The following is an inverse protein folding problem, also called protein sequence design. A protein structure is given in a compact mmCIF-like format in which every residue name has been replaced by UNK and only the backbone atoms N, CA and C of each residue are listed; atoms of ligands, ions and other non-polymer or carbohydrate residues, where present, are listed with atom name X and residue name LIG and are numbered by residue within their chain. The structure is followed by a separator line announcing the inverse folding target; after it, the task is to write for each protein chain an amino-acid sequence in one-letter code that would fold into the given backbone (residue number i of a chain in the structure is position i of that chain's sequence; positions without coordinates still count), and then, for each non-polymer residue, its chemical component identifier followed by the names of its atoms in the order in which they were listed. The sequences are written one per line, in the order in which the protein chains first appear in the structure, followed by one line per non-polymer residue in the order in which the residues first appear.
data_IF_161152154058
#
_entry.id   IF_161152154058
#
_cell.length_a   1.000
_cell.length_b   1.000
_cell.length_c   1.000
_cell.angle_alpha   90.00
_cell.angle_beta   90.00
_cell.angle_gamma   90.00
#
_symmetry.space_group_name_H-M   'P 1'
#
loop_
_entity.id
_entity.type
_entity.pdbx_description
1 polymer ?
#
# COMPACT_ATOMS: atom_id res chain seq x y z
N UNK A 1 8.43 -10.81 0.67
CA UNK A 1 7.09 -10.56 0.50
C UNK A 1 6.41 -10.37 1.66
N UNK A 2 5.61 -9.16 2.66
CA UNK A 2 4.49 -9.18 3.34
C UNK A 2 3.64 -10.02 3.59
N UNK A 3 3.76 -10.88 4.89
CA UNK A 3 2.22 -12.00 4.71
C UNK A 3 1.04 -11.43 4.73
N UNK A 4 0.08 -11.92 4.17
CA UNK A 4 -1.51 -11.81 4.09
C UNK A 4 -2.67 -12.22 4.64
N UNK A 5 -2.91 -11.53 5.71
CA UNK A 5 -4.31 -12.14 6.82
C UNK A 5 -5.10 -11.83 6.60
N UNK A 6 -6.09 -12.58 6.12
CA UNK A 6 -7.70 -12.49 5.82
C UNK A 6 -8.05 -12.68 7.00
N UNK A 7 -9.09 -11.63 7.55
CA UNK A 7 -10.13 -11.51 8.38
C UNK A 7 -11.63 -12.38 7.91
N UNK A 8 -12.16 -13.59 8.47
CA UNK A 8 -13.18 -13.92 7.90
C UNK A 8 -14.56 -14.44 8.99
N UNK A 9 -15.46 -14.68 8.66
CA UNK A 9 -16.53 -14.74 9.60
C UNK A 9 -18.04 -14.03 9.70
N UNK A 10 -18.94 -14.09 10.63
CA UNK A 10 -20.35 -14.05 10.28
C UNK A 10 -20.58 -12.22 10.39
N UNK A 11 -21.48 -11.40 10.00
CA UNK A 11 -21.43 -10.29 10.60
C UNK A 11 -21.49 -9.97 11.90
N UNK A 12 -21.54 -8.82 12.71
CA UNK A 12 -21.10 -8.48 13.36
C UNK A 12 -20.44 -9.14 14.72
N UNK A 13 -19.50 -10.13 14.27
CA UNK A 13 -18.15 -11.23 14.86
C UNK A 13 -17.13 -9.90 15.33
N UNK A 14 -16.84 -8.36 14.82
CA UNK A 14 -15.84 -7.82 15.36
C UNK A 14 -15.25 -7.68 14.49
N UNK A 15 -14.98 -8.10 13.16
CA UNK A 15 -14.14 -8.30 12.28
C UNK A 15 -13.43 -6.81 12.01
N UNK A 16 -14.01 -5.82 11.76
CA UNK A 16 -13.77 -4.25 11.37
C UNK A 16 -13.20 -3.59 12.78
N UNK A 17 -13.62 -3.99 14.02
CA UNK A 17 -12.97 -3.47 14.76
C UNK A 17 -11.79 -4.18 15.25
N UNK A 18 -11.06 -5.55 14.59
CA UNK A 18 -10.11 -6.11 14.84
C UNK A 18 -9.08 -5.60 13.30
N UNK A 19 -10.01 -5.46 13.00
CA UNK A 19 -8.70 -4.89 11.64
C UNK A 19 -8.69 -3.28 11.71
N UNK A 20 -9.31 -2.56 12.73
CA UNK A 20 -9.06 -1.23 12.60
C UNK A 20 -7.98 -1.80 13.84
N UNK A 21 -7.90 -2.41 14.96
CA UNK A 21 -6.94 -2.34 16.04
C UNK A 21 -5.61 -2.99 15.06
N UNK A 22 -5.44 -4.05 14.11
CA UNK A 22 -4.06 -4.40 13.48
C UNK A 22 -3.70 -3.63 12.80
N UNK A 23 -4.44 -2.35 12.07
CA UNK A 23 -3.96 -1.47 10.98
C UNK A 23 -3.62 0.11 11.92
N UNK A 24 -4.27 0.03 13.44
CA UNK A 24 -4.09 1.65 14.43
C UNK A 24 -2.81 1.72 14.43
N UNK A 25 -1.93 1.39 14.11
CA UNK A 25 -0.07 2.01 14.29
C UNK A 25 -0.68 3.34 13.45
N UNK A 26 0.21 4.38 14.21
CA UNK A 26 0.42 5.14 13.85
C UNK A 26 1.03 5.90 12.08
N UNK A 27 1.29 5.27 11.68
CA UNK A 27 1.94 4.65 10.05
C UNK A 27 0.91 3.88 9.10
N UNK A 28 -0.24 2.81 9.60
CA UNK A 28 -0.63 2.10 9.15
C UNK A 28 -1.60 2.80 7.57
N UNK A 29 -1.65 2.63 6.68
CA UNK A 29 -1.85 2.80 5.75
C UNK A 29 -3.12 1.96 5.55
N UNK A 30 -4.30 3.03 5.95
CA UNK A 30 -5.70 1.72 5.98
C UNK A 30 -5.88 2.86 4.02
N UNK A 31 -5.87 1.88 3.30
CA UNK A 31 -6.93 2.22 1.81
C UNK A 31 -8.27 1.54 1.84
N UNK A 32 -9.24 2.36 1.45
CA UNK A 32 -10.63 2.29 1.87
C UNK A 32 -10.73 1.78 0.10
N UNK A 33 -10.78 1.24 -0.71
CA UNK A 33 -10.30 1.18 -1.96
C UNK A 33 -11.91 0.54 -1.97
N UNK A 34 -12.96 1.68 -2.05
CA UNK A 34 -14.46 2.58 -2.76
C UNK A 34 -13.61 2.12 -3.89
N UNK A 35 -14.53 1.18 -4.83
CA UNK A 35 -14.80 0.99 -6.32
C UNK A 35 -14.52 0.18 -6.92
N UNK A 36 -13.55 -1.19 -6.07
CA UNK A 36 -13.30 -2.23 -6.41
C UNK A 36 -13.77 -3.45 -5.45
N UNK A 37 -14.66 -3.12 -4.81
CA UNK A 37 -15.49 -4.07 -4.20
C UNK A 37 -16.25 -2.64 -2.84
N UNK A 38 -17.46 -2.81 -2.91
CA UNK A 38 -18.07 -2.21 -1.63
C UNK A 38 -17.63 -2.31 -0.38
N UNK A 39 -17.10 -4.00 0.25
CA UNK A 39 -17.26 -4.58 0.45
C UNK A 39 -15.96 -4.90 1.71
N UNK A 40 -15.05 -4.38 0.66
CA UNK A 40 -13.18 -5.22 1.62
C UNK A 40 -12.73 -4.40 1.62
N UNK A 41 -12.01 -4.03 3.20
CA UNK A 41 -10.72 -3.43 3.66
C UNK A 41 -9.38 -3.75 3.38
N UNK A 42 -8.60 -3.23 3.06
CA UNK A 42 -7.36 -3.35 3.34
C UNK A 42 -6.23 -2.66 3.71
N UNK A 43 -5.70 -3.19 4.74
CA UNK A 43 -4.66 -2.32 5.84
C UNK A 43 -3.27 -3.07 6.04
N UNK A 44 -2.27 -2.31 6.32
CA UNK A 44 -1.35 -2.30 6.73
C UNK A 44 -0.97 -2.69 8.25
N UNK A 45 -0.45 -3.26 8.87
CA UNK A 45 -0.39 -4.04 10.35
C UNK A 45 1.55 -4.05 10.34
N UNK A 46 2.09 -3.72 11.73
CA UNK A 46 3.34 -4.31 12.23
C UNK A 46 3.11 -4.57 13.41
N UNK A 47 4.14 -5.81 13.66
CA UNK A 47 4.17 -6.44 15.16
C UNK A 47 5.80 -6.43 14.73
N UNK A 48 6.29 -5.43 15.91
CA UNK A 48 7.89 -5.44 16.17
C UNK A 48 8.31 -5.26 14.96
N UNK A 49 9.20 -5.36 13.90
CA UNK A 49 9.84 -5.19 12.93
C UNK A 49 8.77 -5.84 11.65
N UNK A 50 8.01 -7.23 11.56
CA UNK A 50 7.28 -7.76 10.79
C UNK A 50 5.99 -6.80 10.79
N UNK A 51 6.16 -6.76 9.38
CA UNK A 51 4.98 -5.77 8.72
C UNK A 51 4.12 -6.97 8.19
N UNK A 52 2.70 -6.76 8.10
CA UNK A 52 1.92 -7.48 7.32
C UNK A 52 0.61 -7.12 6.77
N UNK A 53 0.01 -7.38 6.06
CA UNK A 53 -1.68 -6.84 5.15
C UNK A 53 -2.46 -7.72 6.00
N UNK A 54 -3.72 -6.87 5.88
CA UNK A 54 -4.84 -7.17 6.76
C UNK A 54 -5.56 -7.55 5.89
N UNK A 55 -6.60 -7.97 5.51
CA UNK A 55 -7.83 -7.98 4.58
C UNK A 55 -9.05 -8.33 5.22
N UNK A 56 -10.11 -7.24 5.64
CA UNK A 56 -11.37 -7.02 6.20
C UNK A 56 -12.46 -7.95 4.97
N UNK A 57 -12.82 -8.88 5.19
CA UNK A 57 -13.64 -9.33 4.24
C UNK A 57 -15.20 -8.74 4.27
N UNK A 58 -15.70 -7.75 5.12
CA UNK A 58 -16.84 -7.94 5.62
C UNK A 58 -17.96 -9.22 6.57
N UNK A 59 -19.17 -9.04 6.25
CA UNK A 59 -19.60 -10.27 6.45
C UNK A 59 -20.00 -11.48 5.47
N UNK A 60 -19.52 -12.49 5.82
CA UNK A 60 -19.55 -14.01 5.11
C UNK A 60 -20.73 -14.48 5.22
N UNK A 61 -21.70 -14.66 4.23
CA UNK A 61 -22.90 -15.61 3.79
C UNK A 61 -23.24 -16.28 3.11
N UNK A 62 -23.04 -17.95 3.61
CA UNK A 62 -22.56 -18.83 2.41
C UNK A 62 -23.51 -19.08 1.54
N UNK A 63 -24.66 -19.03 1.99
CA UNK A 63 -26.48 -19.70 1.28
C UNK A 63 -27.18 -18.58 0.84
N UNK A 64 -26.14 -17.50 0.22
CA UNK A 64 -27.12 -16.63 -0.10
C UNK A 64 -28.00 -16.44 -1.47
N UNK A 65 -29.05 -16.81 -1.64
CA UNK A 65 -29.84 -16.52 -2.73
C UNK A 65 -29.93 -15.74 -3.58
N UNK A 66 -29.88 -14.47 -2.97
CA UNK A 66 -30.01 -13.15 -3.68
C UNK A 66 -28.57 -12.57 -3.61
N UNK A 67 -28.96 -11.76 -5.22
CA UNK A 67 -27.78 -11.30 -6.17
C UNK A 67 -26.44 -10.32 -5.34
N UNK A 68 -26.69 -9.77 -4.17
CA UNK A 68 -25.94 -9.00 -2.85
C UNK A 68 -25.21 -9.72 -2.39
N UNK A 69 -26.01 -11.08 -2.02
CA UNK A 69 -24.75 -11.61 -0.97
C UNK A 69 -24.23 -12.70 -1.39
N UNK A 70 -24.47 -12.84 -2.94
CA UNK A 70 -23.90 -14.18 -3.68
C UNK A 70 -22.28 -13.55 -4.14
N UNK A 71 -22.40 -12.04 -4.18
CA UNK A 71 -21.28 -11.26 -4.36
C UNK A 71 -20.49 -11.09 -3.32
N UNK A 72 -20.72 -10.78 -2.11
CA UNK A 72 -20.30 -10.77 -0.94
C UNK A 72 -19.53 -11.91 -0.71
N UNK A 73 -20.13 -13.79 -1.16
CA UNK A 73 -19.28 -14.95 -0.60
C UNK A 73 -18.43 -15.01 -2.13
N UNK A 74 -19.09 -14.59 -2.99
CA UNK A 74 -17.49 -14.26 -4.19
C UNK A 74 -16.33 -13.68 -3.45
N UNK A 75 -16.42 -12.52 -3.18
CA UNK A 75 -15.13 -11.33 -2.62
C UNK A 75 -14.65 -11.73 -1.69
N UNK A 76 -15.42 -12.67 -0.58
CA UNK A 76 -14.94 -13.68 0.71
C UNK A 76 -13.92 -14.65 0.38
N UNK A 77 -14.39 -15.24 -0.90
CA UNK A 77 -13.77 -16.07 -1.70
C UNK A 77 -12.59 -15.89 -2.03
N UNK A 78 -12.37 -15.00 -2.80
CA UNK A 78 -11.82 -14.81 -3.64
C UNK A 78 -10.30 -14.06 -2.04
N UNK A 79 -11.13 -13.35 -1.23
CA UNK A 79 -9.93 -12.74 -0.11
C UNK A 79 -8.98 -13.96 0.39
N UNK A 80 -9.99 -14.94 0.77
CA UNK A 80 -9.15 -16.63 1.46
C UNK A 80 -8.19 -16.71 0.10
N UNK A 81 -8.40 -16.95 -1.06
CA UNK A 81 -7.59 -17.31 -2.24
C UNK A 81 -6.62 -16.57 -2.18
N UNK A 82 -6.13 -15.19 -1.91
CA UNK A 82 -5.36 -14.33 -1.46
C UNK A 82 -4.27 -14.28 -0.56
N UNK A 83 -5.02 -14.70 0.44
CA UNK A 83 -4.32 -14.49 1.93
C UNK A 83 -3.49 -16.18 1.78
N UNK A 84 -2.29 -15.66 2.97
CA UNK A 84 -1.22 -16.91 3.16
C UNK A 84 -1.49 -17.35 4.58
N UNK A 85 -2.43 -16.69 5.47
CA UNK A 85 -3.51 -17.04 6.58
C UNK A 85 -4.36 -16.33 6.76
N UNK A 86 -6.06 -17.27 7.04
CA UNK A 86 -6.70 -17.06 8.02
C UNK A 86 -6.98 -16.93 9.30
N UNK A 87 -7.59 -16.03 9.65
CA UNK A 87 -7.97 -15.10 11.19
C UNK A 87 -9.69 -15.44 10.92
N UNK A 88 -10.06 -17.21 11.39
CA UNK A 88 -11.57 -17.09 11.60
C UNK A 88 -12.07 -16.56 12.62
N UNK A 89 -12.86 -15.08 13.13
CA UNK A 89 -13.36 -14.99 13.85
C UNK A 89 -15.17 -15.12 14.18
N UNK A 90 -15.04 -15.93 15.36
CA UNK A 90 -16.54 -16.29 16.25
C UNK A 90 -16.57 -15.10 17.06
N UNK A 91 -17.95 -15.18 17.75
CA UNK A 91 -18.56 -13.99 18.64
C UNK A 91 -18.49 -15.02 19.47
N UNK A 92 -17.90 -15.08 20.80
CA UNK A 92 -17.70 -15.77 22.15
C UNK A 92 -18.54 -15.85 23.06
N UNK A 93 -19.55 -14.65 23.01
CA UNK A 93 -20.88 -14.27 23.91
C UNK A 93 -22.55 -14.96 22.78
N UNK A 94 -22.25 -14.34 21.71
CA UNK A 94 -23.49 -15.22 20.91
C UNK A 94 -23.71 -16.53 20.47
N UNK A 95 -22.17 -17.58 20.89
CA UNK A 95 -22.23 -18.74 20.97
C UNK A 95 -21.79 -19.26 19.50
N UNK A 96 -22.17 -20.34 19.09
CA UNK A 96 -22.02 -21.51 17.53
C UNK A 96 -23.49 -20.98 17.10
N UNK A 97 -23.07 -20.60 15.63
CA UNK A 97 -24.09 -20.43 14.50
C UNK A 97 -24.08 -21.64 13.59
N UNK A 98 -25.00 -21.93 12.76
CA UNK A 98 -25.15 -22.65 11.51
C UNK A 98 -23.96 -21.89 9.89
N UNK A 99 -23.97 -20.75 10.34
CA UNK A 99 -23.01 -20.21 9.70
C UNK A 99 -21.57 -20.13 10.04
N UNK A 100 -21.11 -20.26 11.40
CA UNK A 100 -20.21 -20.58 11.73
C UNK A 100 -19.43 -21.90 11.60
N UNK A 101 -20.63 -23.00 11.43
CA UNK A 101 -20.09 -24.13 10.57
C UNK A 101 -19.92 -24.43 9.31
N UNK A 102 -20.60 -23.82 8.13
CA UNK A 102 -20.39 -23.66 6.89
C UNK A 102 -19.04 -22.77 6.61
N UNK A 103 -18.78 -21.83 7.51
CA UNK A 103 -17.94 -21.04 7.19
C UNK A 103 -16.51 -22.07 7.67
N UNK A 104 -16.72 -22.87 8.68
CA UNK A 104 -15.14 -23.79 8.99
C UNK A 104 -15.06 -24.55 7.98
N UNK A 105 -16.44 -25.41 7.26
CA UNK A 105 -16.15 -26.12 6.17
C UNK A 105 -15.35 -25.93 4.89
N UNK A 106 -15.93 -24.75 4.94
CA UNK A 106 -15.32 -24.05 3.50
C UNK A 106 -13.74 -24.14 3.94
N UNK A 107 -13.27 -23.41 5.05
CA UNK A 107 -11.87 -23.23 5.36
C UNK A 107 -10.93 -24.48 5.51
N UNK A 108 -11.61 -25.55 5.87
CA UNK A 108 -11.16 -26.53 6.27
C UNK A 108 -10.74 -27.58 4.48
N UNK A 109 -11.85 -27.20 3.85
CA UNK A 109 -11.77 -27.68 2.34
C UNK A 109 -10.68 -27.27 1.76
N UNK A 110 -9.68 -25.86 1.85
CA UNK A 110 -9.33 -24.85 1.16
C UNK A 110 -7.73 -24.89 2.01
N UNK A 111 -7.34 -26.15 2.87
CA UNK A 111 -6.05 -26.61 3.58
C UNK A 111 -5.26 -25.04 3.79
N UNK A 112 -5.65 -23.83 4.37
CA UNK A 112 -4.74 -22.82 4.13
C UNK A 112 -4.57 -22.64 6.05
N UNK A 113 -3.37 -22.16 5.89
CA UNK A 113 -3.41 -21.89 7.97
C UNK A 113 -4.18 -21.01 8.19
N UNK A 114 -4.97 -21.46 9.18
CA UNK A 114 -6.52 -21.10 10.23
C UNK A 114 -6.10 -20.62 11.37
N UNK A 115 -6.67 -19.83 12.07
CA UNK A 115 -6.54 -19.64 13.32
C UNK A 115 -7.93 -19.43 13.70
N UNK A 116 -8.30 -19.57 14.51
CA UNK A 116 -10.08 -20.19 14.77
C UNK A 116 -9.81 -19.11 16.31
N UNK A 117 -10.61 -17.64 16.22
CA UNK A 117 -10.13 -16.45 17.03
C UNK A 117 -11.90 -16.50 17.87
N UNK A 118 -12.02 -16.37 18.87
CA UNK A 118 -13.39 -16.53 19.75
C UNK A 118 -12.87 -14.91 20.29
N UNK A 119 -13.46 -13.92 19.39
CA UNK A 119 -13.78 -11.93 19.76
C UNK A 119 -15.18 -12.15 20.50
N UNK A 120 -14.85 -10.77 21.37
CA UNK A 120 -15.88 -10.51 23.23
C UNK A 120 -15.52 -11.51 24.04
N UNK A 121 -14.40 -11.80 23.60
CA UNK A 121 -14.12 -13.00 25.32
C UNK A 121 -13.38 -11.79 26.56
N UNK A 122 -14.07 -10.92 26.08
CA UNK A 122 -13.66 -10.33 28.09
C UNK A 122 -14.65 -10.79 29.04
N UNK A 123 -14.06 -10.84 30.38
CA UNK A 123 -13.93 -11.46 31.29
C UNK A 123 -15.11 -12.92 31.24
N UNK A 124 -14.28 -13.49 30.30
CA UNK A 124 -14.49 -15.00 30.22
C UNK A 124 -14.08 -15.88 30.59
N UNK A 125 -14.11 -17.10 31.74
CA UNK A 125 -13.45 -17.63 32.35
C UNK A 125 -12.55 -18.72 31.27
N UNK A 126 -10.92 -18.83 31.32
CA UNK A 126 -10.85 -20.15 30.20
C UNK A 126 -11.10 -21.37 30.05
N UNK A 127 -11.90 -22.20 29.33
CA UNK A 127 -12.09 -23.40 29.15
C UNK A 127 -13.17 -23.79 28.82
N UNK A 128 -13.72 -23.26 29.89
CA UNK A 128 -15.61 -23.84 29.57
C UNK A 128 -16.42 -23.43 28.58
N UNK A 129 -16.32 -21.63 28.92
CA UNK A 129 -17.23 -20.85 27.81
C UNK A 129 -16.43 -21.35 25.81
N UNK A 130 -15.54 -22.04 26.18
CA UNK A 130 -14.64 -22.01 24.77
C UNK A 130 -14.86 -23.60 23.73
N UNK A 131 -15.63 -24.41 24.84
CA UNK A 131 -15.44 -25.61 24.48
C UNK A 131 -16.51 -25.54 23.29
N UNK A 132 -17.34 -25.51 23.12
CA UNK A 132 -18.12 -25.28 22.16
C UNK A 132 -17.67 -25.05 20.84
N UNK A 133 -16.66 -23.91 20.62
CA UNK A 133 -15.77 -23.73 19.28
C UNK A 133 -14.47 -24.89 18.73
N UNK A 134 -14.50 -25.86 19.74
CA UNK A 134 -13.57 -27.04 18.68
C UNK A 134 -14.63 -28.08 18.03
N UNK A 135 -15.75 -27.58 18.24
CA UNK A 135 -16.49 -28.06 17.37
C UNK A 135 -16.24 -27.90 16.05
N UNK A 136 -16.01 -26.69 15.80
CA UNK A 136 -15.03 -26.07 14.17
C UNK A 136 -14.62 -27.09 13.64
N UNK A 137 -13.27 -27.83 14.62
CA UNK A 137 -12.27 -28.43 14.04
C UNK A 137 -11.50 -27.80 13.20
N UNK A 138 -10.97 -26.55 13.65
CA UNK A 138 -9.87 -25.80 13.39
C UNK A 138 -8.94 -25.56 14.16
N UNK A 139 -8.87 -26.40 15.00
CA UNK A 139 -7.52 -26.61 16.17
C UNK A 139 -7.79 -25.78 17.74
N UNK A 140 -7.17 -24.93 17.77
CA UNK A 140 -6.97 -24.09 19.23
C UNK A 140 -7.79 -22.98 18.93
N UNK A 141 -8.77 -22.61 20.48
CA UNK A 141 -9.50 -21.72 20.24
C UNK A 141 -8.75 -20.29 20.50
N UNK A 142 -8.51 -19.55 20.11
CA UNK A 142 -7.54 -18.12 20.99
C UNK A 142 -8.55 -17.12 21.54
N UNK A 143 -8.97 -16.78 22.59
CA UNK A 143 -9.75 -16.08 23.46
C UNK A 143 -8.91 -14.20 22.97
N UNK A 144 -9.98 -13.69 22.07
CA UNK A 144 -9.32 -11.87 22.40
C UNK A 144 -10.59 -11.32 22.43
N UNK A 145 -10.36 -10.01 22.62
CA UNK A 145 -11.04 -9.01 22.77
C UNK A 145 -10.55 -7.71 21.98
N UNK A 146 -11.15 -7.64 20.82
CA UNK A 146 -10.76 -6.85 19.94
C UNK A 146 -10.78 -5.45 20.31
N UNK A 147 -12.35 -5.14 21.05
CA UNK A 147 -12.41 -3.89 21.96
C UNK A 147 -11.36 -3.09 22.45
N UNK A 148 -10.80 -4.35 23.49
CA UNK A 148 -9.71 -3.60 24.51
C UNK A 148 -8.75 -4.18 24.35
N UNK A 149 -8.29 -4.84 23.22
CA UNK A 149 -7.07 -5.17 22.71
C UNK A 149 -6.11 -6.51 23.66
N UNK A 150 -7.26 -6.91 24.36
CA UNK A 150 -6.61 -8.57 24.87
C UNK A 150 -6.75 -9.34 23.71
N UNK A 151 -5.43 -10.24 24.14
CA UNK A 151 -5.25 -11.67 23.37
C UNK A 151 -4.73 -11.11 21.97
N UNK A 152 -4.97 -9.55 21.36
CA UNK A 152 -4.96 -9.64 20.16
C UNK A 152 -3.01 -9.77 19.86
N UNK A 153 -2.04 -9.28 20.28
CA UNK A 153 -0.64 -9.21 20.25
C UNK A 153 -0.70 -11.07 19.96
N UNK A 154 -0.67 -11.84 20.98
CA UNK A 154 -0.59 -12.87 20.63
C UNK A 154 -0.78 -13.98 19.73
N UNK A 155 -2.43 -13.55 19.31
CA UNK A 155 -3.21 -14.25 17.89
C UNK A 155 -2.27 -13.64 17.16
N UNK A 156 -2.23 -12.49 17.14
CA UNK A 156 -0.71 -12.28 15.80
C UNK A 156 0.36 -12.53 15.75
N UNK A 157 1.21 -12.96 16.59
CA UNK A 157 2.66 -13.80 16.99
C UNK A 157 2.48 -15.05 16.32
N UNK A 158 1.08 -15.80 16.94
CA UNK A 158 0.56 -17.24 16.42
C UNK A 158 0.28 -17.17 15.31
N UNK A 159 -0.69 -16.38 14.40
CA UNK A 159 -0.93 -16.26 12.99
C UNK A 159 0.44 -15.97 12.51
N UNK A 160 1.68 -15.60 12.14
CA UNK A 160 2.75 -14.91 11.55
C UNK A 160 3.47 -16.49 11.85
N UNK A 161 3.51 -17.06 13.13
CA UNK A 161 4.63 -18.14 13.51
C UNK A 161 3.62 -19.69 12.75
N UNK A 162 2.72 -19.13 12.42
CA UNK A 162 2.20 -20.64 11.60
C UNK A 162 2.58 -20.13 10.20
N UNK A 163 2.79 -19.36 9.63
CA UNK A 163 3.39 -19.10 8.65
C UNK A 163 4.51 -19.49 7.95
N UNK A 164 5.45 -19.84 8.95
CA UNK A 164 6.77 -20.66 8.77
C UNK A 164 7.54 -19.64 7.87
N UNK A 165 7.49 -18.12 7.68
CA UNK A 165 8.32 -17.44 7.08
C UNK A 165 9.90 -17.24 7.42
N UNK A 166 10.62 -17.34 6.31
CA UNK A 166 12.07 -17.17 7.17
C UNK A 166 12.29 -16.02 7.84
N UNK A 167 13.16 -16.26 8.81
CA UNK A 167 13.49 -14.97 9.81
C UNK A 167 13.97 -14.33 8.52
N UNK A 168 13.62 -12.79 8.57
CA UNK A 168 13.94 -11.43 7.91
C UNK A 168 15.70 -11.99 7.87
N UNK A 169 17.00 -12.55 6.69
CA UNK A 169 17.99 -12.47 6.85
C UNK A 169 18.37 -11.19 6.58
N UNK A 170 19.29 -10.57 7.58
CA UNK A 170 19.72 -9.11 7.38
C UNK A 170 19.57 -8.92 5.81
N UNK A 171 19.10 -7.46 5.57
CA UNK A 171 18.58 -6.86 4.73
C UNK A 171 19.75 -7.15 3.88
N UNK A 172 20.19 -7.64 2.94
CA UNK A 172 20.88 -7.74 1.95
C UNK A 172 20.65 -6.85 1.34
N UNK A 173 22.17 -5.66 1.51
CA UNK A 173 21.93 -4.00 1.17
C UNK A 173 21.85 -4.20 -0.10
N UNK A 174 20.51 -3.84 -0.24
CA UNK A 174 19.81 -3.92 -1.96
C UNK A 174 20.67 -3.14 -2.48
N UNK A 175 21.69 -3.10 -3.36
CA UNK A 175 22.15 -2.29 -4.36
C UNK A 175 21.62 -0.81 -4.85
N UNK A 176 22.13 -0.11 -3.92
CA UNK A 176 21.02 1.08 -4.58
C UNK A 176 20.87 1.93 -5.97
N UNK A 177 21.95 0.94 -6.54
CA UNK A 177 21.81 1.39 -8.08
C UNK A 177 20.97 0.59 -8.79
N UNK A 178 20.26 -0.37 -8.13
CA UNK A 178 19.13 -1.41 -9.30
C UNK A 178 17.88 -0.15 -8.64
N UNK A 179 17.14 -0.07 -9.55
CA UNK A 179 15.62 0.55 -9.49
C UNK A 179 14.86 -0.89 -9.80
N UNK A 180 14.13 -0.89 -8.39
CA UNK A 180 12.64 -1.46 -8.48
C UNK A 180 11.45 -1.21 -8.55
N UNK A 181 11.06 -1.58 -9.97
CA UNK A 181 9.79 -0.92 -10.95
C UNK A 181 8.74 -1.63 -10.83
N UNK A 182 7.64 -1.10 -10.19
CA UNK A 182 6.65 -2.05 -10.64
C UNK A 182 5.46 -1.22 -11.39
N UNK A 183 4.40 -2.25 -12.09
CA UNK A 183 3.58 -1.18 -13.04
C UNK A 183 2.11 -1.64 -12.53
N UNK A 184 1.77 -0.78 -12.09
CA UNK A 184 0.23 -0.99 -11.56
C UNK A 184 -0.56 0.09 -12.24
N UNK A 185 -1.70 -0.36 -11.94
CA UNK A 185 -3.32 0.25 -12.28
C UNK A 185 -4.38 -1.11 -12.50
N UNK A 186 -5.45 -0.34 -13.37
CA UNK A 186 -6.41 -1.64 -13.62
C UNK A 186 -6.46 -2.40 -14.68
N UNK A 187 -7.43 -4.06 -13.84
CA UNK A 187 -7.13 -4.90 -14.84
C UNK A 187 -7.30 -4.03 -16.10
N UNK A 188 -7.11 -4.69 -17.78
CA UNK A 188 -7.25 -4.22 -18.85
C UNK A 188 -6.37 -2.93 -19.18
N UNK A 189 -5.69 -2.17 -18.45
CA UNK A 189 -5.19 -0.98 -18.62
C UNK A 189 -3.89 -1.06 -19.59
N UNK A 190 -3.51 -2.29 -20.02
CA UNK A 190 -2.31 -2.49 -21.28
C UNK A 190 -0.99 -3.20 -19.94
N UNK A 191 -0.96 -3.56 -19.07
CA UNK A 191 0.68 -3.82 -18.06
C UNK A 191 1.28 -4.35 -18.66
N UNK A 192 0.10 -5.70 -18.85
CA UNK A 192 1.18 -7.19 -19.77
C UNK A 192 1.72 -6.79 -21.04
N UNK A 193 0.54 -5.97 -22.10
CA UNK A 193 1.19 -5.64 -23.01
C UNK A 193 2.64 -4.76 -23.06
N UNK A 194 2.58 -3.87 -22.03
CA UNK A 194 3.62 -2.95 -22.11
C UNK A 194 5.03 -3.69 -21.62
N UNK A 195 5.13 -4.69 -20.63
CA UNK A 195 5.50 -5.52 -20.05
C UNK A 195 6.70 -6.14 -21.16
N UNK A 196 5.66 -7.16 -22.10
CA UNK A 196 5.98 -7.83 -23.10
C UNK A 196 6.64 -7.03 -24.01
N UNK A 197 5.81 -6.01 -24.04
CA UNK A 197 6.39 -4.66 -25.08
C UNK A 197 8.43 -4.50 -25.26
N UNK A 198 8.17 -4.48 -23.81
CA UNK A 198 9.81 -4.12 -22.95
C UNK A 198 10.70 -5.20 -22.78
N UNK A 199 10.49 -6.21 -22.59
CA UNK A 199 11.07 -7.74 -22.29
C UNK A 199 11.16 -8.44 -24.21
N UNK A 200 10.85 -7.77 -25.39
CA UNK A 200 11.10 -8.11 -26.23
C UNK A 200 11.72 -7.09 -26.97
N UNK A 201 12.26 -5.84 -26.59
CA UNK A 201 13.35 -5.06 -27.01
C UNK A 201 14.75 -5.50 -26.95
N UNK A 202 15.23 -5.62 -28.22
CA UNK A 202 16.70 -5.82 -28.08
C UNK A 202 17.75 -5.23 -27.55
N UNK A 203 17.44 -4.04 -26.89
CA UNK A 203 18.38 -3.51 -25.59
C UNK A 203 17.89 -3.63 -24.04
N UNK A 204 17.28 -4.74 -23.75
CA UNK A 204 17.19 -5.04 -22.45
C UNK A 204 18.13 -6.41 -22.46
N UNK A 205 19.39 -6.66 -21.24
CA UNK A 205 20.25 -7.59 -21.02
C UNK A 205 19.53 -8.09 -20.03
N UNK A 206 18.91 -9.29 -19.78
CA UNK A 206 18.64 -10.27 -18.54
C UNK A 206 19.94 -10.43 -17.95
N UNK A 207 20.46 -10.31 -16.72
CA UNK A 207 21.23 -10.71 -15.63
C UNK A 207 20.97 -11.29 -14.48
N UNK A 208 21.70 -12.08 -13.72
CA UNK A 208 21.71 -13.06 -12.80
C UNK A 208 21.85 -12.23 -11.59
N UNK A 209 20.60 -12.09 -10.67
CA UNK A 209 21.04 -11.56 -9.32
C UNK A 209 21.29 -12.37 -8.24
N UNK A 210 22.22 -12.68 -7.80
CA UNK A 210 22.37 -13.54 -6.44
C UNK A 210 20.76 -13.46 -5.48
N UNK A 211 20.35 -14.18 -4.91
CA UNK A 211 19.12 -14.20 -4.07
C UNK A 211 17.63 -14.94 -4.69
N UNK A 212 17.40 -14.23 -5.63
CA UNK A 212 16.44 -14.63 -6.39
C UNK A 212 15.62 -15.49 -6.35
N UNK A 213 15.83 -16.48 -6.05
CA UNK A 213 15.73 -18.28 -6.39
C UNK A 213 14.29 -18.48 -5.54
N UNK A 214 14.10 -17.91 -4.79
CA UNK A 214 12.48 -18.56 -3.91
C UNK A 214 11.26 -17.89 -4.05
N UNK A 215 11.04 -16.83 -4.02
CA UNK A 215 9.58 -16.30 -4.04
C UNK A 215 8.81 -14.77 -4.93
N UNK A 216 9.84 -14.32 -4.91
CA UNK A 216 9.88 -12.50 -6.04
C UNK A 216 10.21 -13.23 -6.99
N UNK A 217 8.66 -13.31 -7.75
CA UNK A 217 8.17 -12.84 -9.46
C UNK A 217 9.13 -11.52 -10.08
N UNK A 218 10.42 -11.41 -9.40
CA UNK A 218 11.19 -10.00 -10.10
C UNK A 218 11.76 -10.82 -11.76
N UNK A 219 11.89 -9.55 -12.41
CA UNK A 219 12.59 -9.82 -13.54
C UNK A 219 13.62 -8.75 -13.39
N UNK A 220 14.93 -9.13 -13.78
CA UNK A 220 16.39 -7.98 -13.61
C UNK A 220 16.85 -7.62 -14.79
N UNK A 221 16.90 -6.92 -15.33
CA UNK A 221 17.16 -6.25 -16.36
C UNK A 221 18.51 -4.70 -16.74
N UNK A 222 19.13 -5.11 -17.45
CA UNK A 222 19.90 -3.64 -17.62
C UNK A 222 19.08 -2.70 -18.90
N UNK A 223 19.11 -1.57 -18.87
CA UNK A 223 18.67 -0.85 -20.20
C UNK A 223 19.89 0.48 -19.96
N UNK A 224 20.54 0.66 -21.36
CA UNK A 224 21.57 2.36 -21.31
C UNK A 224 22.39 2.45 -19.91
N UNK A 225 23.03 1.05 -19.23
CA UNK A 225 23.57 1.01 -18.15
C UNK A 225 23.25 1.16 -16.84
N UNK A 226 21.90 1.03 -16.55
CA UNK A 226 21.08 1.59 -15.67
C UNK A 226 20.53 -0.17 -15.20
N UNK A 227 20.40 -0.43 -14.14
CA UNK A 227 20.04 -1.86 -13.86
C UNK A 227 18.53 -1.78 -13.29
N UNK A 228 17.70 -2.30 -13.70
CA UNK A 228 16.30 -2.39 -13.11
C UNK A 228 16.08 -4.21 -12.52
N UNK A 229 15.18 -3.41 -11.90
CA UNK A 229 14.18 -5.08 -11.18
C UNK A 229 12.65 -4.89 -11.17
N UNK A 230 11.77 -5.31 -12.39
CA UNK A 230 10.49 -5.78 -12.29
C UNK A 230 10.07 -6.37 -11.61
N UNK A 231 9.16 -5.81 -10.45
CA UNK A 231 8.44 -6.60 -9.55
C UNK A 231 7.19 -6.61 -10.02
N UNK A 232 6.67 -8.12 -9.63
CA UNK A 232 5.32 -8.92 -10.14
C UNK A 232 5.38 -9.13 -10.68
N UNK A 233 5.95 -9.72 -11.96
CA UNK A 233 5.51 -10.09 -13.18
C UNK A 233 5.27 -11.36 -13.48
N UNK A 234 4.43 -12.05 -11.85
CA UNK A 234 3.90 -13.58 -11.87
C UNK A 234 2.73 -13.90 -12.62
N UNK A 235 2.01 -12.60 -13.72
CA UNK A 235 1.01 -13.19 -14.57
C UNK A 235 1.87 -13.18 -16.07
N UNK A 236 3.29 -13.13 -16.49
CA UNK A 236 4.23 -13.27 -17.66
C UNK A 236 5.13 -14.47 -17.27
N UNK A 237 5.07 -15.48 -16.72
CA UNK A 237 6.05 -16.52 -16.84
C UNK A 237 5.29 -17.71 -17.55
N UNK A 238 3.60 -17.88 -17.35
CA UNK A 238 2.75 -18.71 -18.01
C UNK A 238 2.34 -18.68 -19.28
N UNK A 239 4.16 -18.46 -20.01
CA UNK A 239 3.86 -18.75 -21.84
C UNK A 239 4.24 -20.27 -21.59
N UNK A 240 2.97 -21.54 -21.97
CA UNK A 240 3.22 -22.62 -21.73
C UNK A 240 1.15 -23.31 -21.81
N UNK A 241 0.66 -23.29 -22.95
CA UNK A 241 -0.44 -23.24 -22.35
C UNK A 241 -1.50 -23.07 -21.48
N UNK A 242 -2.45 -22.72 -22.43
CA UNK A 242 -3.61 -22.42 -21.98
C UNK A 242 -3.81 -20.69 -21.68
N UNK A 243 -4.26 -20.53 -22.80
CA UNK A 243 -5.29 -18.53 -22.89
C UNK A 243 -6.59 -19.15 -22.40
N UNK A 244 -7.05 -18.08 -21.79
CA UNK A 244 -8.13 -18.23 -20.60
C UNK A 244 -8.54 -18.82 -19.35
N UNK A 245 -7.24 -18.29 -18.77
CA UNK A 245 -7.31 -18.24 -16.99
C UNK A 245 -7.13 -16.24 -16.77
N UNK A 246 -8.60 -15.98 -16.88
CA UNK A 246 -9.27 -14.81 -16.23
C UNK A 246 -7.60 -14.26 -15.17
N UNK A 247 -7.21 -13.08 -16.01
CA UNK A 247 -5.97 -12.17 -14.93
C UNK A 247 -6.93 -12.06 -13.83
N UNK A 248 -6.74 -12.94 -13.05
CA UNK A 248 -7.49 -12.50 -11.74
C UNK A 248 -6.52 -11.41 -10.81
N UNK A 249 -7.15 -10.39 -10.93
CA UNK A 249 -6.59 -9.31 -10.72
C UNK A 249 -6.90 -9.23 -8.73
N UNK A 250 -5.44 -9.42 -8.59
CA UNK A 250 -5.13 -9.87 -7.30
C UNK A 250 -4.99 -8.14 -6.44
N UNK A 251 -5.82 -7.29 -6.23
CA UNK A 251 -5.19 -6.04 -4.82
C UNK A 251 -4.18 -6.14 -4.44
N UNK A 252 -4.16 -7.10 -3.13
CA UNK A 252 -3.08 -8.18 -2.53
C UNK A 252 -2.04 -8.17 -3.34
N UNK A 253 -1.57 -8.12 -4.40
CA UNK A 253 -0.24 -8.46 -5.42
C UNK A 253 0.26 -7.14 -5.93
N UNK A 254 -0.89 -6.21 -6.39
CA UNK A 254 -0.44 -4.69 -6.62
C UNK A 254 -0.05 -4.15 -5.64
N UNK A 255 -0.43 -4.24 -4.40
CA UNK A 255 -0.25 -3.34 -3.29
C UNK A 255 1.28 -3.89 -2.90
N UNK A 256 1.28 -5.37 -2.58
CA UNK A 256 2.80 -5.50 -2.65
C UNK A 256 3.93 -5.21 -3.48
N UNK A 257 3.22 -5.21 -4.71
CA UNK A 257 4.23 -4.93 -5.40
C UNK A 257 4.86 -3.41 -5.38
N UNK A 258 3.60 -2.50 -5.52
CA UNK A 258 3.74 -1.20 -5.03
C UNK A 258 4.76 -1.08 -3.89
N UNK A 259 4.88 -1.72 -2.94
CA UNK A 259 5.32 -1.53 -1.18
C UNK A 259 6.88 -2.22 -1.74
N UNK A 260 7.39 -3.04 -2.35
CA UNK A 260 8.29 -3.85 -2.85
C UNK A 260 9.03 -2.85 -3.50
N UNK A 261 8.50 -1.92 -4.63
CA UNK A 261 9.02 -1.03 -5.35
C UNK A 261 9.81 0.49 -5.09
N UNK A 262 10.62 0.98 -5.96
CA UNK A 262 11.08 2.32 -5.95
C UNK A 262 10.57 3.43 -6.55
N UNK A 263 10.35 2.89 -7.64
CA UNK A 263 9.00 3.61 -8.53
C UNK A 263 7.68 3.02 -9.22
N UNK A 264 7.05 3.39 -9.32
CA UNK A 264 5.55 2.93 -9.77
C UNK A 264 5.01 3.63 -10.95
N UNK A 265 4.96 2.61 -11.57
CA UNK A 265 4.82 3.09 -13.05
C UNK A 265 2.78 2.66 -13.17
N UNK A 266 2.53 3.91 -13.09
CA UNK A 266 0.82 4.00 -13.20
C UNK A 266 -0.20 3.89 -14.38
N UNK A 267 -0.38 2.92 -14.52
CA UNK A 267 -1.41 2.83 -15.74
C UNK A 267 -2.56 3.27 -16.05
N UNK A 268 -3.22 4.06 -17.11
CA UNK A 268 -4.90 4.71 -17.09
C UNK A 268 -4.67 4.22 -18.43
N UNK A 269 -6.00 3.81 -18.77
CA UNK A 269 -6.56 3.36 -19.98
C UNK A 269 -7.56 4.26 -20.52
N UNK A 270 -6.76 5.04 -21.39
CA UNK A 270 -7.42 6.30 -22.16
C UNK A 270 -8.92 6.24 -22.62
N UNK A 271 -8.99 4.42 -23.08
CA UNK A 271 -10.92 4.63 -23.00
C UNK A 271 -11.44 4.60 -22.61
N UNK A 272 -11.07 4.61 -21.38
CA UNK A 272 -12.44 4.81 -20.05
C UNK A 272 -12.05 5.74 -18.96
N UNK A 273 -10.91 6.66 -19.45
CA UNK A 273 -10.67 7.80 -19.18
C UNK A 273 -10.11 7.19 -17.29
N UNK A 274 -10.23 8.21 -16.40
CA UNK A 274 -9.67 7.91 -14.89
C UNK A 274 -10.89 7.63 -14.37
N UNK A 275 -10.72 6.53 -13.11
CA UNK A 275 -11.69 6.21 -12.39
C UNK A 275 -11.93 5.79 -10.97
N UNK A 276 -12.86 5.85 -10.52
CA UNK A 276 -12.11 6.07 -8.94
C UNK A 276 -11.34 5.05 -8.06
N UNK A 277 -10.97 3.62 -9.28
CA UNK A 277 -9.88 2.80 -8.88
C UNK A 277 -8.84 3.18 -9.06
N UNK A 278 -8.60 4.17 -10.12
CA UNK A 278 -7.22 4.28 -10.86
C UNK A 278 -7.10 5.97 -9.48
N UNK A 279 -8.07 6.16 -8.87
CA UNK A 279 -7.55 7.54 -8.16
C UNK A 279 -7.04 6.44 -6.89
N UNK A 280 -7.70 5.57 -6.37
CA UNK A 280 -7.50 4.77 -4.93
C UNK A 280 -6.11 3.98 -5.18
N UNK A 281 -5.75 3.47 -6.61
CA UNK A 281 -4.71 2.79 -6.87
C UNK A 281 -3.74 4.10 -6.62
N UNK A 282 -3.39 4.81 -7.16
CA UNK A 282 -2.79 6.62 -7.32
C UNK A 282 -2.39 6.78 -5.72
N UNK A 283 -3.71 6.82 -5.02
CA UNK A 283 -3.40 7.97 -3.66
C UNK A 283 -2.86 6.28 -2.46
N UNK A 284 -2.68 5.25 -2.90
CA UNK A 284 -2.22 4.32 -2.06
C UNK A 284 -0.64 4.63 -2.66
N UNK A 285 -0.24 4.87 -4.28
CA UNK A 285 1.04 4.84 -3.90
C UNK A 285 1.72 5.99 -3.69
N UNK A 286 0.75 6.95 -2.97
CA UNK A 286 1.36 8.54 -2.94
C UNK A 286 1.50 8.28 -1.08
N UNK A 287 0.28 7.60 -1.04
CA UNK A 287 0.92 7.27 1.17
C UNK A 287 1.65 6.05 1.47
N UNK A 288 1.99 5.25 0.52
CA UNK A 288 3.17 4.35 0.10
C UNK A 288 4.88 5.06 0.12
N UNK A 289 4.27 6.44 -0.54
CA UNK A 289 5.34 7.31 -0.39
C UNK A 289 6.60 6.90 -1.23
N UNK A 290 5.93 6.11 -2.50
CA UNK A 290 6.88 5.65 -3.76
C UNK A 290 6.92 6.67 -4.55
N UNK A 291 8.00 6.66 -5.18
CA UNK A 291 8.07 7.72 -6.61
C UNK A 291 7.00 6.95 -7.72
N UNK A 292 6.66 7.94 -8.76
CA UNK A 292 5.33 7.51 -9.27
C UNK A 292 5.65 8.27 -10.78
N UNK A 293 5.55 7.59 -11.94
CA UNK A 293 5.26 8.10 -13.13
C UNK A 293 4.09 8.21 -13.71
N UNK A 294 3.20 8.39 -14.70
CA UNK A 294 2.28 8.21 -15.08
C UNK A 294 1.94 8.13 -16.15
N UNK A 295 1.12 7.02 -16.89
CA UNK A 295 1.00 6.68 -18.17
C UNK A 295 -0.46 6.42 -19.03
N UNK A 296 -0.88 7.02 -19.58
CA UNK A 296 -2.34 7.30 -20.57
C UNK A 296 -1.78 6.30 -21.27
N UNK A 297 -2.14 4.75 -21.27
CA UNK A 297 -2.36 3.95 -22.68
C UNK A 297 -3.24 4.00 -23.33
N UNK A 298 -3.28 3.07 -24.56
CA UNK A 298 -3.99 2.86 -25.53
C UNK A 298 -4.67 4.80 -26.27
N UNK A 299 -4.01 5.37 -26.09
CA UNK A 299 -3.89 6.62 -26.64
C UNK A 299 -4.07 6.67 -27.93
N UNK A 300 -3.56 5.82 -28.95
CA UNK A 300 -3.95 5.30 -30.33
C UNK A 300 -5.45 5.01 -30.74
N UNK A 301 -6.15 4.66 -29.63
CA UNK A 301 -7.71 4.17 -29.83
C UNK A 301 -8.22 5.50 -29.54
N UNK A 302 -8.45 6.40 -28.84
CA UNK A 302 -8.88 7.77 -29.01
C UNK A 302 -9.35 8.49 -29.92
N UNK A 303 -10.49 9.02 -29.79
CA UNK A 303 -10.17 10.46 -30.68
C UNK A 303 -10.06 11.73 -29.81
N UNK A 304 -10.36 13.06 -30.50
CA UNK A 304 -9.86 14.15 -29.86
C UNK A 304 -10.84 14.80 -29.01
N UNK A 305 -11.70 14.26 -29.24
CA UNK A 305 -12.74 14.51 -27.69
C UNK A 305 -12.85 14.23 -26.73
N UNK A 306 -12.26 12.39 -26.67
CA UNK A 306 -12.05 11.72 -25.39
C UNK A 306 -10.58 12.39 -25.10
N UNK A 307 -9.68 12.45 -25.62
CA UNK A 307 -8.80 12.93 -25.14
C UNK A 307 -8.54 14.10 -24.08
N UNK A 308 -9.50 15.49 -24.34
CA UNK A 308 -9.71 16.17 -24.01
C UNK A 308 -10.61 15.90 -22.36
N UNK A 309 -11.50 15.09 -23.01
CA UNK A 309 -12.24 14.45 -21.34
C UNK A 309 -11.25 13.91 -20.36
N UNK A 310 -9.99 12.72 -21.16
CA UNK A 310 -8.94 11.73 -20.33
C UNK A 310 -8.25 12.82 -19.63
N UNK A 311 -7.71 13.98 -20.57
CA UNK A 311 -6.58 14.99 -19.63
C UNK A 311 -7.20 15.61 -18.31
N UNK A 312 -8.47 16.09 -18.99
CA UNK A 312 -9.60 17.04 -17.79
C UNK A 312 -9.61 15.86 -16.64
N UNK A 313 -10.20 15.00 -16.51
CA UNK A 313 -9.67 14.08 -15.58
C UNK A 313 -9.25 13.49 -14.76
N UNK A 314 -7.61 13.22 -15.51
CA UNK A 314 -6.59 13.74 -14.79
C UNK A 314 -6.25 14.68 -13.52
N UNK A 315 -6.02 15.80 -14.21
CA UNK A 315 -5.97 17.45 -13.97
C UNK A 315 -7.31 17.18 -12.28
N UNK A 316 -8.16 16.34 -12.52
CA UNK A 316 -9.17 16.37 -11.79
C UNK A 316 -8.88 15.55 -10.77
N UNK A 317 -9.13 14.48 -10.80
CA UNK A 317 -9.31 13.12 -10.16
C UNK A 317 -7.96 12.65 -10.08
N UNK A 318 -6.52 13.17 -10.31
CA UNK A 318 -5.00 12.82 -10.10
C UNK A 318 -4.29 14.61 -9.85
N UNK A 319 -5.43 15.26 -9.26
CA UNK A 319 -4.53 16.86 -9.04
C UNK A 319 -3.27 16.25 -7.87
N UNK A 320 -3.39 15.43 -6.85
CA UNK A 320 -2.80 15.17 -5.68
C UNK A 320 -1.13 14.71 -6.55
N UNK A 321 -1.02 14.27 -7.55
CA UNK A 321 0.06 13.62 -8.46
C UNK A 321 0.55 14.62 -8.97
N UNK A 322 0.59 15.71 -9.15
CA UNK A 322 0.88 17.09 -9.83
C UNK A 322 2.22 17.07 -10.67
N UNK A 323 2.90 16.87 -9.20
CA UNK A 323 4.43 16.53 -9.03
C UNK A 323 5.31 15.45 -10.31
N UNK A 324 3.96 14.49 -10.71
CA UNK A 324 4.65 13.37 -11.75
C UNK A 324 4.75 13.61 -13.22
N UNK A 325 5.82 13.61 -13.45
CA UNK A 325 5.23 13.19 -14.95
C UNK A 325 4.35 12.37 -15.75
N UNK A 326 3.79 12.57 -16.78
CA UNK A 326 3.19 12.31 -17.14
C UNK A 326 3.19 12.11 -19.04
N UNK A 327 3.06 10.43 -19.57
CA UNK A 327 3.24 10.47 -20.76
C UNK A 327 1.94 9.65 -21.55
N UNK A 328 2.02 9.75 -22.27
CA UNK A 328 0.87 9.25 -23.76
C UNK A 328 1.71 8.34 -24.53
N UNK A 329 0.92 7.05 -24.36
CA UNK A 329 1.31 5.87 -24.59
C UNK A 329 0.32 5.10 -25.76
N UNK A 330 1.25 4.44 -26.15
CA UNK A 330 0.14 3.18 -27.32
C UNK A 330 1.22 1.41 -26.88
N UNK A 331 0.83 1.04 -25.75
CA UNK A 331 1.97 -0.07 -25.97
C UNK A 331 1.61 -1.23 -27.25
N UNK A 332 0.55 -1.31 -27.31
CA UNK A 332 0.62 -1.86 -29.02
C UNK A 332 1.03 -1.38 -30.12
N UNK A 333 1.16 -0.51 -30.44
CA UNK A 333 2.45 0.05 -31.18
C UNK A 333 3.32 0.69 -31.22
N UNK A 334 4.03 0.64 -29.56
CA UNK A 334 5.39 1.06 -29.43
C UNK A 334 5.66 2.90 -29.72
N UNK A 335 4.37 3.50 -29.03
CA UNK A 335 4.66 4.53 -29.29
C UNK A 335 4.66 5.45 -27.87
N UNK A 336 5.38 6.51 -27.96
CA UNK A 336 5.40 7.21 -26.51
C UNK A 336 6.66 6.08 -25.30
N UNK A 337 6.71 5.07 -25.75
CA UNK A 337 7.67 4.32 -24.47
C UNK A 337 8.99 5.03 -23.91
N UNK A 338 9.66 5.28 -25.10
CA UNK A 338 11.30 5.76 -24.83
C UNK A 338 11.22 6.64 -23.59
N UNK A 339 10.88 8.02 -23.53
CA UNK A 339 10.54 8.85 -22.80
C UNK A 339 10.01 8.37 -21.18
N UNK A 340 9.23 7.01 -21.11
CA UNK A 340 9.24 6.66 -19.91
C UNK A 340 10.65 6.18 -18.90
N UNK A 341 11.53 5.85 -19.42
CA UNK A 341 12.73 5.51 -18.47
C UNK A 341 13.45 6.47 -18.60
N UNK A 342 13.61 7.70 -19.29
CA UNK A 342 14.05 8.67 -18.06
C UNK A 342 13.44 9.43 -17.58
N UNK A 343 12.18 9.23 -17.58
CA UNK A 343 11.05 9.77 -16.26
C UNK A 343 11.64 8.66 -15.36
N UNK A 344 10.85 7.68 -15.24
CA UNK A 344 11.61 6.57 -14.12
C UNK A 344 12.90 7.06 -13.34
N UNK A 345 13.72 6.97 -13.86
CA UNK A 345 15.12 7.08 -13.19
C UNK A 345 15.18 8.45 -13.03
N UNK A 346 14.80 9.36 -13.17
CA UNK A 346 13.96 10.53 -13.10
C UNK A 346 13.54 11.10 -11.82
N UNK A 347 12.50 9.99 -11.12
CA UNK A 347 11.66 9.76 -10.07
C UNK A 347 12.24 9.46 -9.32
N UNK A 348 12.99 8.27 -9.24
CA UNK A 348 13.87 7.58 -8.43
C UNK A 348 15.37 7.93 -8.42
N UNK A 349 15.81 8.93 -9.16
CA UNK A 349 17.20 9.84 -8.84
C UNK A 349 16.52 11.02 -7.60
N UNK A 350 15.22 11.45 -7.85
CA UNK A 350 14.41 12.57 -7.27
C UNK A 350 13.96 12.35 -5.51
N UNK A 351 13.68 11.02 -5.35
CA UNK A 351 13.10 9.87 -4.10
C UNK A 351 14.65 9.56 -3.37
N UNK A 352 15.54 9.41 -3.90
CA UNK A 352 16.80 8.90 -3.35
C UNK A 352 17.82 10.38 -3.06
N UNK A 353 16.74 11.32 -3.22
CA UNK A 353 18.29 12.65 -3.22
C UNK A 353 19.07 12.95 -1.89
N UNK A 354 20.08 12.97 -2.04
CA UNK A 354 20.39 13.57 -0.70
C UNK A 354 20.86 15.34 -0.03
N UNK A 355 19.75 15.37 0.42
CA UNK A 355 19.71 17.01 0.90
C UNK A 355 20.51 17.88 2.22
N UNK A 356 21.45 18.28 2.03
CA UNK A 356 22.18 18.45 3.11
C UNK A 356 22.11 19.98 3.86
N UNK A 357 21.82 19.59 5.44
CA UNK A 357 21.37 20.43 6.40
C UNK A 357 21.57 21.72 5.80
N UNK A 358 22.62 22.52 5.81
CA UNK A 358 22.48 23.34 5.50
C UNK A 358 22.12 24.26 4.25
N UNK A 359 21.72 23.61 3.27
CA UNK A 359 21.08 23.89 2.09
C UNK A 359 19.43 24.10 2.40
N UNK A 360 19.07 23.21 2.95
CA UNK A 360 17.63 22.96 3.84
C UNK A 360 17.43 24.18 4.56
N UNK A 361 18.16 24.09 5.40
CA UNK A 361 17.85 25.30 6.79
C UNK A 361 17.87 26.69 5.50
N UNK A 362 19.23 27.04 5.10
CA UNK A 362 18.98 28.14 3.88
C UNK A 362 17.36 28.13 3.27
N UNK A 363 17.05 27.04 2.22
CA UNK A 363 15.82 27.46 1.58
C UNK A 363 14.47 27.54 2.48
N UNK A 364 14.70 27.14 3.96
CA UNK A 364 13.50 26.95 5.38
C UNK A 364 13.63 28.49 5.50
N UNK A 365 14.66 29.25 5.71
CA UNK A 365 15.09 30.26 6.65
C UNK A 365 14.20 31.59 4.93
N UNK A 366 14.73 31.44 4.22
CA UNK A 366 14.15 32.29 2.96
C UNK A 366 13.01 32.01 2.80
N UNK A 367 12.26 31.27 2.38
CA UNK A 367 10.89 30.75 2.57
C UNK A 367 10.10 31.50 3.81
N UNK A 368 10.58 31.44 4.82
CA UNK A 368 10.14 32.24 6.15
C UNK A 368 10.19 33.71 5.72
N UNK A 369 11.23 34.26 5.12
CA UNK A 369 11.41 35.57 4.81
C UNK A 369 10.34 36.06 3.61
N UNK A 370 10.03 35.10 2.81
CA UNK A 370 9.07 35.47 1.54
C UNK A 370 7.82 35.65 1.95
N UNK A 371 7.53 34.49 3.29
CA UNK A 371 5.80 34.07 3.51
C UNK A 371 6.16 33.64 5.49
N UNK A 372 6.04 34.52 5.95
CA UNK A 372 5.99 34.48 7.25
C UNK A 372 4.62 33.63 7.60
N UNK A 373 4.96 32.21 8.56
CA UNK A 373 3.95 31.64 8.91
C UNK A 373 2.72 32.56 9.97
N UNK A 374 1.68 32.03 9.22
CA UNK A 374 0.24 32.97 10.16
C UNK A 374 0.38 33.06 12.11
N UNK A 375 -0.18 33.91 12.77
CA UNK A 375 0.05 33.54 14.10
C UNK A 375 -1.46 33.00 14.06
N UNK A 376 -1.45 32.11 15.05
CA UNK A 376 -2.51 31.19 15.50
C UNK A 376 -2.85 31.52 16.79
N UNK A 377 -4.01 32.52 17.48
CA UNK A 377 -4.04 32.91 19.25
C UNK A 377 -3.03 33.64 19.06
N UNK A 378 -2.67 33.33 20.30
CA UNK A 378 -1.03 33.70 21.07
C UNK A 378 -0.16 33.43 20.32
N UNK A 379 0.02 32.20 19.29
CA UNK A 379 1.76 31.84 19.39
C UNK A 379 1.49 32.15 17.90
N UNK A 380 3.17 32.05 17.59
CA UNK A 380 3.36 32.44 16.06
C UNK A 380 4.73 31.50 15.99
N UNK A 381 4.49 30.43 15.36
CA UNK A 381 5.15 28.98 14.80
C UNK A 381 6.57 30.33 14.16
N UNK A 382 7.87 29.64 15.04
CA UNK A 382 9.13 30.20 14.64
C UNK A 382 9.74 29.00 14.18
N UNK A 383 10.25 28.69 12.62
CA UNK A 383 10.83 27.67 11.74
C UNK A 383 12.33 28.26 12.11
N UNK A 384 13.36 27.24 12.82
CA UNK A 384 14.83 27.42 12.86
C UNK A 384 15.76 27.00 11.87
N UNK A 385 15.95 25.77 11.78
CA UNK A 385 16.22 24.56 10.79
C UNK A 385 16.07 23.70 10.39
N UNK A 386 16.21 22.85 9.49
CA UNK A 386 15.88 21.63 8.75
C UNK A 386 16.75 20.67 8.20
N UNK A 387 16.00 19.35 8.21
CA UNK A 387 17.63 18.45 8.28
C UNK A 387 16.26 16.87 6.97
N UNK A 388 17.07 16.47 6.29
CA UNK A 388 16.44 15.16 5.88
C UNK A 388 16.51 13.91 6.94
N UNK A 389 15.14 13.84 7.05
CA UNK A 389 14.89 12.30 7.99
C UNK A 389 15.04 11.53 7.27
N UNK A 390 15.11 11.31 5.98
CA UNK A 390 14.97 9.65 5.07
C UNK A 390 15.24 10.07 3.62
N UNK A 391 14.70 8.99 3.16
CA UNK A 391 14.96 8.74 1.61
C UNK A 391 13.67 8.15 1.12
N UNK A 392 13.12 8.10 -0.03
CA UNK A 392 12.17 7.46 -0.26
C UNK A 392 10.68 6.67 0.06
N UNK A 393 9.94 7.62 0.84
CA UNK A 393 10.26 9.10 -0.32
C UNK A 393 10.98 10.24 0.95
N UNK A 394 11.63 11.12 0.66
CA UNK A 394 12.49 12.39 1.22
C UNK A 394 11.87 12.78 2.29
N UNK A 395 12.32 12.92 3.25
CA UNK A 395 11.30 13.34 4.56
C UNK A 395 12.33 14.47 4.91
N UNK A 396 11.51 15.64 5.06
CA UNK A 396 12.18 16.63 5.28
C UNK A 396 11.60 17.18 7.11
N UNK A 397 12.30 16.95 8.06
CA UNK A 397 12.13 17.43 9.24
C UNK A 397 12.50 18.95 10.10
N UNK A 398 11.55 19.79 9.94
CA UNK A 398 11.53 20.90 10.28
C UNK A 398 11.42 21.16 11.84
N UNK A 399 12.25 21.76 12.39
CA UNK A 399 12.59 22.26 13.91
C UNK A 399 12.42 23.57 14.28
N UNK A 400 11.64 23.73 15.55
CA UNK A 400 11.73 25.41 15.81
C UNK A 400 10.65 25.28 16.84
N UNK A 401 9.63 26.12 17.23
CA UNK A 401 8.50 26.41 18.44
C UNK A 401 7.72 26.95 17.90
N UNK A 402 6.42 26.48 18.56
CA UNK A 402 4.80 26.49 18.18
C UNK A 402 4.70 25.62 16.98
N UNK A 403 5.56 24.69 16.30
CA UNK A 403 4.96 23.97 15.62
C UNK A 403 3.98 23.53 14.97
N UNK A 404 3.50 23.51 15.85
CA UNK A 404 2.18 22.28 16.08
C UNK A 404 0.95 23.16 15.71
N UNK A 405 1.22 24.60 15.43
CA UNK A 405 0.46 25.24 15.01
C UNK A 405 1.01 25.87 13.61
N UNK A 406 1.42 25.46 12.89
CA UNK A 406 1.44 25.44 10.98
C UNK A 406 0.62 25.21 10.80
N UNK A 407 -0.21 25.78 9.77
CA UNK A 407 -1.34 25.51 8.63
C UNK A 407 -1.38 24.34 7.96
N UNK A 408 -1.73 23.62 7.66
CA UNK A 408 -1.30 22.65 6.40
C UNK A 408 -0.92 23.49 5.04
N UNK A 409 -1.73 24.79 5.04
CA UNK A 409 -1.55 25.36 3.48
C UNK A 409 -0.49 26.33 3.71
N UNK A 410 0.33 25.96 5.03
CA UNK A 410 1.62 26.90 4.84
C UNK A 410 2.72 25.70 4.52
N UNK A 411 2.63 23.92 4.82
CA UNK A 411 3.47 22.92 5.15
C UNK A 411 3.23 22.53 3.26
N UNK A 412 2.40 22.90 2.56
CA UNK A 412 2.33 22.83 1.14
C UNK A 412 2.59 23.90 0.54
N UNK A 413 3.20 25.43 1.00
CA UNK A 413 4.00 26.33 0.91
C UNK A 413 5.51 26.06 0.71
N UNK A 414 5.73 25.23 1.74
CA UNK A 414 7.10 25.05 1.89
C UNK A 414 7.57 23.78 0.99
N UNK A 415 6.41 22.60 1.24
CA UNK A 415 6.79 21.63 0.06
C UNK A 415 7.21 22.21 -1.14
N UNK A 416 6.13 22.62 -1.87
CA UNK A 416 6.80 23.86 -3.41
C UNK A 416 7.70 24.02 -3.04
N UNK A 417 8.28 24.91 -2.49
CA UNK A 417 9.74 25.53 -2.47
C UNK A 417 10.60 24.55 -2.29
N UNK A 418 10.94 23.98 -1.54
CA UNK A 418 11.81 22.42 -1.54
C UNK A 418 12.15 21.52 -2.75
N UNK A 419 10.56 20.94 -3.58
CA UNK A 419 10.28 20.61 -4.60
C UNK A 419 11.16 21.42 -5.97
N UNK A 420 10.64 22.48 -5.26
CA UNK A 420 11.86 23.60 -6.90
C UNK A 420 13.06 23.30 -6.40
N UNK A 421 13.39 23.63 -4.95
CA UNK A 421 15.16 23.41 -5.17
C UNK A 421 15.85 22.69 -5.20
N UNK A 422 14.90 21.35 -4.91
CA UNK A 422 15.85 19.95 -5.17
C UNK A 422 15.74 19.51 -6.42
N UNK A 423 14.68 19.77 -7.42
CA UNK A 423 13.89 19.42 -8.33
C UNK A 423 13.17 17.79 -8.07
N UNK A 424 12.50 17.97 -7.16
CA UNK A 424 11.79 16.80 -6.48
C UNK A 424 10.68 16.44 -7.17
N UNK A 425 10.66 15.83 -8.78
CA UNK A 425 9.70 15.52 -9.72
C UNK A 425 9.70 13.72 -9.71
N UNK A 426 8.61 13.71 -9.71
CA UNK A 426 8.11 12.04 -9.53
C UNK A 426 8.04 11.39 -8.55
N UNK A 427 8.08 12.00 -7.30
CA UNK A 427 8.52 11.32 -5.68
C UNK A 427 7.44 12.54 -5.06
N UNK A 428 6.74 11.87 -4.16
CA UNK A 428 6.10 12.33 -2.83
C UNK A 428 7.31 13.18 -1.83
N UNK A 429 6.89 14.41 -0.95
CA UNK A 429 7.35 14.81 -0.12
C UNK A 429 7.07 15.01 1.19
N UNK A 430 7.86 14.48 1.91
CA UNK A 430 6.85 14.45 3.55
C UNK A 430 7.79 15.60 4.25
N UNK A 431 7.40 16.69 5.07
CA UNK A 431 7.38 17.58 5.95
C UNK A 431 6.80 17.40 7.43
N UNK A 432 7.72 16.81 8.32
CA UNK A 432 7.51 16.58 10.06
C UNK A 432 7.51 18.20 10.48
N UNK A 433 7.25 18.73 11.50
CA UNK A 433 7.03 19.27 12.41
C UNK A 433 7.45 19.12 13.79
N UNK A 434 8.74 19.41 14.37
CA UNK A 434 9.18 18.84 15.80
C UNK A 434 9.55 20.11 16.40
N UNK A 435 8.46 20.42 17.12
CA UNK A 435 8.52 21.38 18.06
C UNK A 435 9.65 20.80 19.24
N UNK A 436 10.79 21.69 19.36
CA UNK A 436 11.84 21.35 20.39
C UNK A 436 10.40 22.05 21.70
N UNK A 437 10.71 21.14 23.03
CA UNK A 437 10.12 20.88 24.22
C UNK A 437 11.54 22.13 24.68
N UNK A 438 11.08 23.21 25.34
CA UNK A 438 12.01 23.86 26.33
C UNK A 438 11.87 23.10 27.89
N UNK A 439 13.20 22.23 28.11
CA UNK A 439 13.09 21.40 28.92
C UNK A 439 12.90 22.13 30.72
N UNK A 440 12.73 23.65 30.58
CA UNK A 440 13.05 24.56 31.48
C UNK A 440 11.40 25.22 31.71
N UNK A 441 10.60 24.85 30.98
CA UNK A 441 9.45 25.71 30.86
C UNK A 441 8.30 25.15 32.13
N UNK A 442 8.41 24.10 32.21
CA UNK A 442 7.69 23.63 33.46
C UNK A 442 8.24 23.58 35.21
N UNK A 443 9.17 24.48 34.98
CA UNK A 443 9.30 24.87 36.63
C UNK A 443 8.85 26.21 37.33
N UNK A 444 8.22 27.49 36.61
CA UNK A 444 7.51 28.86 36.80
C UNK A 444 6.39 28.52 37.14
N UNK A 445 5.46 27.04 37.20
CA UNK A 445 3.90 27.00 37.68
C UNK A 445 4.22 26.00 38.74
N UNK A 446 4.94 25.91 40.15
CA UNK A 446 4.81 25.43 41.15
C UNK A 446 4.51 26.68 42.41
#
# INVERSE_FOLDING_TARGET
MKPVLALVGRPNVGKSTMFNRLTKSRDAIVADFAGLTRDRHYGQGHLGKREFIVIDTGGFEPDASSGIYKEMAKQTRQAVAEADAVIFVVDARAGLSAQDHDIANYLRRIGKPCLLVANKAEGMREGAQLAEFFELGLGEVLPVSAAHGQGVRSMLEEALDKLNLPEEDEETEADPDVIKLAVAGRPNAGKSTLINTWLGEERLVAFDMPGTTRDAISVPFERNGQKFELIDTAGLRRKGKVFEAIEKFSVVKTLQAIEDANVVLLLIDATQGVTDQDAHIAGFVLDSGRAVVLAVNKWDAVDEYQRQLVQRSIETRLAFLKFANLHLISAKKRQGLGPLWASITQAHKAATCKMSTPVLTRILLESVQFQTPKKTGMFRPKLRYAHQGGMNPPVIIVHGNSLEHVTEAYKRFLEGRFRKAFELVGTPLRIEMKTSHNPYADKDSA
#
